data_IF_828756769732
#
_entry.id   IF_828756769732
#
_cell.length_a   1.000
_cell.length_b   1.000
_cell.length_c   1.000
_cell.angle_alpha   90.00
_cell.angle_beta   90.00
_cell.angle_gamma   90.00
#
_symmetry.space_group_name_H-M   'P 1'
#
loop_
_entity.id
_entity.type
_entity.pdbx_description
1 polymer ?
#
# COMPACT_ATOMS: atom_id res chain seq x y z
N UNK A 1 -0.40 -7.67 -31.76
CA UNK A 1 0.61 -7.48 -30.46
C UNK A 1 -0.35 -8.12 -29.62
N UNK A 2 0.36 -8.80 -28.83
CA UNK A 2 -0.60 -9.45 -27.44
C UNK A 2 -0.62 -8.38 -26.47
N UNK A 3 -1.77 -7.71 -25.87
CA UNK A 3 -1.99 -7.18 -25.05
C UNK A 3 -2.26 -8.19 -23.70
N UNK A 4 -1.60 -7.73 -22.77
CA UNK A 4 -1.63 -8.58 -21.27
C UNK A 4 -2.93 -7.57 -20.32
N UNK A 5 -3.50 -7.96 -20.29
CA UNK A 5 -4.49 -7.52 -18.79
C UNK A 5 -3.50 -7.57 -17.50
N UNK A 6 -3.60 -6.33 -17.19
CA UNK A 6 -2.89 -6.18 -15.79
C UNK A 6 -3.42 -5.08 -14.91
N UNK A 7 -3.61 -5.50 -13.29
CA UNK A 7 -3.96 -5.11 -12.44
C UNK A 7 -2.58 -4.12 -11.48
N UNK A 8 -2.74 -3.07 -11.30
CA UNK A 8 -2.03 -2.75 -10.42
C UNK A 8 -2.12 -1.69 -9.13
N UNK A 9 -1.40 -2.14 -7.41
CA UNK A 9 -1.97 -1.51 -7.00
C UNK A 9 -0.83 -0.49 -6.13
N UNK A 10 -1.12 0.65 -5.79
CA UNK A 10 -0.41 1.62 -5.14
C UNK A 10 -0.62 1.54 -3.70
N UNK A 11 -0.26 1.56 -2.69
CA UNK A 11 -0.44 1.77 -0.76
C UNK A 11 0.68 2.06 -0.56
N UNK A 12 0.28 3.14 0.86
CA UNK A 12 1.19 3.67 1.54
C UNK A 12 0.23 3.68 2.79
N UNK A 13 0.73 3.76 4.25
CA UNK A 13 0.16 3.90 5.24
C UNK A 13 -1.15 4.37 5.10
N UNK A 14 -1.62 4.79 4.43
CA UNK A 14 -2.73 6.20 4.21
C UNK A 14 -3.79 5.87 3.57
N UNK A 15 -3.40 5.30 2.50
CA UNK A 15 -4.11 4.94 1.37
C UNK A 15 -3.44 3.53 0.33
N UNK A 16 -4.59 2.99 0.01
CA UNK A 16 -4.32 2.18 -1.33
C UNK A 16 -5.58 2.31 -2.12
N UNK A 17 -4.34 2.59 -3.93
CA UNK A 17 -5.89 2.84 -5.24
C UNK A 17 -5.56 1.91 -6.19
N UNK A 18 -5.68 1.55 -6.85
CA UNK A 18 -6.19 0.59 -7.66
C UNK A 18 -6.27 0.66 -9.11
N UNK A 19 -5.69 0.44 -9.99
CA UNK A 19 -5.66 0.63 -11.71
C UNK A 19 -5.39 -0.51 -12.13
N UNK A 20 -6.21 -0.65 -13.35
CA UNK A 20 -5.95 -1.80 -14.26
C UNK A 20 -6.05 -1.30 -15.52
N UNK A 21 -5.96 -2.21 -16.48
CA UNK A 21 -5.51 -1.70 -17.59
C UNK A 21 -4.65 -2.93 -18.36
N UNK A 22 -3.87 -2.33 -19.58
CA UNK A 22 -3.58 -3.62 -19.85
C UNK A 22 -1.54 -3.39 -20.81
N UNK A 23 -0.95 -4.19 -20.71
CA UNK A 23 0.55 -3.87 -21.26
C UNK A 23 0.38 -4.42 -22.55
N UNK A 24 1.67 -3.81 -23.36
CA UNK A 24 2.01 -4.37 -24.98
C UNK A 24 3.29 -4.00 -24.63
N UNK A 25 4.04 -5.46 -24.58
CA UNK A 25 5.12 -5.18 -24.76
C UNK A 25 5.72 -4.67 -26.53
N UNK A 26 6.69 -3.62 -26.59
CA UNK A 26 7.92 -2.66 -25.88
C UNK A 26 7.33 -2.08 -24.57
N UNK A 27 6.28 -0.78 -24.67
CA UNK A 27 6.95 -0.21 -23.40
C UNK A 27 5.09 0.64 -23.27
N UNK A 28 4.65 0.00 -23.67
CA UNK A 28 3.33 0.51 -23.71
C UNK A 28 2.45 -0.01 -22.62
N UNK A 29 2.05 0.96 -21.79
CA UNK A 29 1.26 0.50 -20.33
C UNK A 29 0.00 1.52 -20.56
N UNK A 30 -1.33 1.07 -19.97
CA UNK A 30 -2.38 1.88 -20.45
C UNK A 30 -3.13 1.13 -18.97
N UNK A 31 -3.52 2.63 -18.27
CA UNK A 31 -4.66 2.40 -17.19
C UNK A 31 -5.37 3.11 -17.06
N UNK A 32 -6.55 2.69 -16.57
CA UNK A 32 -7.68 3.03 -16.15
C UNK A 32 -7.98 3.22 -14.47
N UNK A 33 -8.16 4.24 -13.51
CA UNK A 33 -8.53 4.43 -12.44
C UNK A 33 -9.15 3.45 -11.70
N UNK A 34 -9.16 2.87 -10.96
CA UNK A 34 -10.18 1.84 -10.14
C UNK A 34 -10.43 2.81 -9.04
N UNK A 35 -11.24 1.74 -7.57
CA UNK A 35 -11.10 2.53 -6.52
C UNK A 35 -10.02 2.42 -5.53
N UNK A 36 -10.25 3.75 -4.89
CA UNK A 36 -9.24 3.34 -3.70
C UNK A 36 -10.05 3.46 -2.43
N UNK A 37 -8.96 3.24 -1.51
CA UNK A 37 -9.37 2.50 -0.12
C UNK A 37 -8.57 3.66 0.67
N UNK A 38 -8.75 4.43 1.64
CA UNK A 38 -7.95 5.39 2.66
C UNK A 38 -8.33 4.89 3.93
N UNK A 39 -7.80 4.75 4.90
CA UNK A 39 -7.38 4.77 5.83
C UNK A 39 -9.22 5.66 6.96
N UNK A 40 -9.58 5.16 7.38
CA UNK A 40 -10.97 6.07 8.26
C UNK A 40 -10.01 6.61 9.49
N UNK A 41 -8.81 5.84 9.78
CA UNK A 41 -8.08 5.90 11.11
C UNK A 41 -7.57 7.30 11.39
N UNK A 42 -6.90 8.37 10.52
CA UNK A 42 -6.08 9.59 10.25
C UNK A 42 -7.22 10.83 10.38
N UNK A 43 -8.02 10.42 9.90
CA UNK A 43 -8.86 11.69 10.31
C UNK A 43 -9.59 11.43 11.69
N UNK A 44 -9.28 10.51 12.20
CA UNK A 44 -9.61 10.69 13.82
C UNK A 44 -9.16 11.36 14.88
N UNK A 45 -7.74 11.51 14.54
CA UNK A 45 -6.64 12.01 15.28
C UNK A 45 -6.00 13.43 14.48
N UNK A 46 -6.63 13.82 13.54
CA UNK A 46 -6.14 15.29 13.10
C UNK A 46 -7.45 16.10 13.92
N UNK A 47 -8.96 15.65 13.48
CA UNK A 47 -9.97 15.91 14.57
C UNK A 47 -9.84 15.98 15.99
N UNK A 48 -9.04 15.44 16.70
CA UNK A 48 -9.00 15.44 18.38
C UNK A 48 -7.96 16.26 18.80
N UNK A 49 -7.09 16.98 17.84
CA UNK A 49 -6.15 17.60 18.39
C UNK A 49 -7.08 19.06 19.35
N UNK A 50 -7.30 18.50 20.64
CA UNK A 50 -7.63 20.21 21.45
C UNK A 50 -7.08 21.37 20.36
N UNK A 51 -7.90 22.53 19.90
CA UNK A 51 -7.63 23.66 19.62
C UNK A 51 -6.68 24.14 20.93
N UNK A 52 -5.18 24.28 20.90
CA UNK A 52 -4.65 25.39 21.99
C UNK A 52 -4.63 26.64 21.43
N UNK A 53 -5.28 26.78 20.74
CA UNK A 53 -6.05 28.09 20.44
C UNK A 53 -6.69 29.04 21.57
N UNK A 54 -6.16 29.34 22.87
CA UNK A 54 -7.06 29.94 23.77
C UNK A 54 -6.06 30.48 24.73
N UNK A 55 -4.41 30.05 24.34
CA UNK A 55 -3.59 30.82 25.53
C UNK A 55 -2.43 32.31 25.16
N UNK A 56 -3.19 33.03 24.09
CA UNK A 56 -1.93 33.94 24.24
C UNK A 56 -3.14 35.11 23.61
N UNK A 57 -3.94 36.05 24.56
CA UNK A 57 -3.91 37.46 24.47
C UNK A 57 -5.17 37.90 24.77
N UNK A 58 -5.67 38.61 26.34
CA UNK A 58 -6.84 39.08 26.67
C UNK A 58 -6.89 38.91 27.77
N UNK A 59 -6.21 39.98 29.09
CA UNK A 59 -6.07 39.95 30.42
C UNK A 59 -7.43 39.83 30.85
N UNK A 60 -7.06 39.82 32.13
CA UNK A 60 -8.49 40.16 33.56
C UNK A 60 -7.99 38.82 34.62
N UNK A 61 -7.74 39.32 35.72
CA UNK A 61 -7.81 39.19 36.99
C UNK A 61 -7.88 38.09 37.96
N UNK A 62 -6.77 37.55 38.68
CA UNK A 62 -7.08 36.76 39.75
C UNK A 62 -7.25 35.07 40.07
N UNK A 63 -6.26 34.79 40.33
CA UNK A 63 -6.22 33.98 41.36
C UNK A 63 -6.18 32.04 41.78
N UNK A 64 -5.31 31.72 41.30
CA UNK A 64 -4.81 30.73 42.48
C UNK A 64 -3.32 29.75 42.20
N UNK A 65 -2.07 30.29 42.95
CA UNK A 65 -1.32 29.35 43.14
C UNK A 65 -0.19 28.41 42.34
N UNK A 66 0.18 28.87 41.76
CA UNK A 66 1.26 28.18 41.29
C UNK A 66 2.11 27.11 42.59
N UNK A 67 2.44 25.80 42.18
CA UNK A 67 3.35 25.31 42.59
C UNK A 67 4.11 24.35 41.49
N UNK A 68 5.56 24.80 41.65
CA UNK A 68 6.74 24.60 40.29
C UNK A 68 6.99 23.24 41.10
N UNK A 69 7.32 22.27 39.96
CA UNK A 69 8.72 21.76 40.45
C UNK A 69 8.97 20.85 38.86
N UNK A 70 10.15 21.61 38.17
CA UNK A 70 10.99 21.38 37.53
C UNK A 70 11.65 20.16 37.42
N UNK A 71 12.00 19.14 36.44
CA UNK A 71 12.49 18.55 35.81
C UNK A 71 12.18 16.89 36.19
N UNK A 72 11.34 16.49 34.82
CA UNK A 72 11.71 15.01 33.95
C UNK A 72 11.35 15.54 32.63
N UNK A 73 12.94 15.69 32.31
CA UNK A 73 13.38 15.08 31.17
C UNK A 73 12.70 13.84 30.87
N UNK A 74 12.98 12.95 30.06
CA UNK A 74 12.36 11.81 29.49
C UNK A 74 10.79 11.04 30.15
N UNK A 75 9.89 11.67 28.93
CA UNK A 75 8.54 10.93 29.33
C UNK A 75 8.34 10.70 27.90
N UNK A 76 8.99 9.86 26.69
CA UNK A 76 8.48 9.39 25.80
C UNK A 76 7.47 8.65 26.00
N UNK A 77 6.51 9.04 25.71
CA UNK A 77 4.95 8.24 25.98
C UNK A 77 4.92 6.76 24.75
N UNK A 78 4.92 5.65 25.85
CA UNK A 78 5.11 4.50 25.18
C UNK A 78 3.93 3.98 24.78
N UNK A 79 2.71 4.82 25.12
CA UNK A 79 1.28 4.40 24.90
C UNK A 79 1.23 4.87 23.15
N UNK A 80 1.71 6.08 22.82
CA UNK A 80 1.56 6.40 21.35
C UNK A 80 2.01 6.06 20.22
N UNK A 81 3.14 5.20 20.29
CA UNK A 81 3.66 4.77 19.70
C UNK A 81 3.26 3.30 19.11
N UNK A 82 2.97 2.20 20.15
CA UNK A 82 1.91 1.00 20.07
C UNK A 82 0.72 1.24 19.15
N UNK A 83 -0.30 2.32 19.97
CA UNK A 83 -1.37 2.51 18.81
C UNK A 83 -1.21 2.57 17.43
N UNK A 84 -0.27 3.45 17.23
CA UNK A 84 0.05 3.85 15.41
C UNK A 84 0.57 2.64 15.41
N UNK A 85 1.14 2.15 15.42
CA UNK A 85 1.79 0.59 14.85
C UNK A 85 0.53 -0.21 14.81
N UNK A 86 -0.42 -0.62 15.86
CA UNK A 86 -1.84 -1.44 15.80
C UNK A 86 -2.26 -0.66 14.74
N UNK A 87 -2.77 0.52 14.09
CA UNK A 87 -3.43 0.86 13.74
C UNK A 87 -2.81 0.98 12.08
N UNK A 88 -1.48 1.07 11.55
CA UNK A 88 -0.90 0.68 10.68
C UNK A 88 -0.87 -1.12 9.90
N UNK A 89 -0.94 -1.76 11.32
CA UNK A 89 -1.50 -3.63 11.19
C UNK A 89 -2.40 -3.65 10.83
N UNK A 90 -3.53 -2.78 11.40
CA UNK A 90 -5.35 -3.21 11.12
C UNK A 90 -5.34 -2.70 9.55
N UNK A 91 -4.87 -1.78 9.28
CA UNK A 91 -4.89 -0.89 7.96
C UNK A 91 -4.27 -1.66 6.87
N UNK A 92 -2.89 -1.94 7.11
CA UNK A 92 -2.61 -3.44 6.13
C UNK A 92 -3.48 -4.47 6.19
N UNK A 93 -3.82 -5.37 7.11
CA UNK A 93 -4.83 -6.42 7.28
C UNK A 93 -6.08 -5.77 6.06
N UNK A 94 -6.78 -4.63 6.12
CA UNK A 94 -7.81 -4.23 5.77
C UNK A 94 -7.31 -4.03 4.11
N UNK A 95 -6.55 -3.38 3.47
CA UNK A 95 -5.68 -3.46 2.29
C UNK A 95 -5.49 -4.84 1.56
N UNK A 96 -5.12 -5.47 2.74
CA UNK A 96 -4.65 -6.67 2.24
C UNK A 96 -5.74 -7.91 1.67
N UNK A 97 -6.71 -7.68 2.69
CA UNK A 97 -8.52 -8.07 2.16
C UNK A 97 -8.65 -7.50 1.12
N UNK A 98 -8.47 -6.48 1.02
CA UNK A 98 -8.90 -5.58 -0.30
C UNK A 98 -8.37 -5.51 -1.12
N UNK A 99 -7.29 -6.13 -1.77
CA UNK A 99 -6.41 -6.44 -2.98
C UNK A 99 -7.36 -7.83 -2.98
N UNK A 100 -6.80 -8.42 -1.99
CA UNK A 100 -7.41 -10.30 -1.97
C UNK A 100 -8.97 -10.23 -2.62
N UNK A 101 -9.85 -9.62 -2.42
CA UNK A 101 -11.09 -9.79 -2.88
C UNK A 101 -11.50 -9.33 -3.96
N UNK A 102 -10.57 -8.48 -4.64
CA UNK A 102 -10.37 -7.78 -5.90
C UNK A 102 -9.41 -9.29 -7.23
N UNK A 103 -8.36 -9.68 -6.68
CA UNK A 103 -7.63 -11.00 -7.29
C UNK A 103 -8.51 -12.16 -7.66
N UNK A 104 -9.75 -11.93 -6.68
CA UNK A 104 -10.57 -13.26 -6.42
C UNK A 104 -11.48 -13.10 -7.44
N UNK A 105 -11.81 -11.56 -7.63
CA UNK A 105 -13.23 -11.35 -8.61
C UNK A 105 -12.22 -10.60 -9.86
N UNK A 106 -10.93 -11.39 -10.05
CA UNK A 106 -10.60 -11.28 -11.82
C UNK A 106 -9.48 -12.13 -11.95
N UNK A 107 -9.34 -13.30 -11.77
CA UNK A 107 -8.79 -14.52 -12.09
C UNK A 107 -8.36 -14.60 -13.45
N UNK A 108 -6.76 -14.42 -13.58
CA UNK A 108 -5.75 -14.40 -14.77
C UNK A 108 -5.47 -13.22 -14.95
N UNK A 109 -5.55 -12.08 -14.24
CA UNK A 109 -4.97 -10.78 -14.63
C UNK A 109 -3.87 -10.82 -14.01
N UNK A 110 -2.75 -10.54 -14.43
CA UNK A 110 -1.22 -10.23 -13.22
C UNK A 110 -1.54 -9.39 -12.92
N UNK A 111 -1.02 -9.22 -11.31
CA UNK A 111 -1.09 -8.22 -10.39
C UNK A 111 0.37 -7.59 -9.83
N UNK A 112 0.63 -6.41 -9.63
CA UNK A 112 1.11 -5.77 -8.89
C UNK A 112 0.93 -5.09 -8.27
N UNK A 113 1.89 -5.00 -7.12
CA UNK A 113 1.63 -3.92 -5.67
C UNK A 113 3.17 -3.24 -5.12
N UNK A 114 3.27 -1.77 -5.65
CA UNK A 114 3.76 -1.05 -5.31
C UNK A 114 3.45 -0.47 -3.66
N UNK A 115 4.15 -0.44 -2.84
CA UNK A 115 4.09 0.07 -1.57
C UNK A 115 5.25 0.87 -0.77
N UNK A 116 5.10 1.60 -0.09
CA UNK A 116 5.51 2.41 0.53
C UNK A 116 6.57 1.89 0.88
N UNK A 117 8.01 2.17 1.36
CA UNK A 117 9.07 1.04 2.17
C UNK A 117 8.37 0.34 3.25
N UNK A 118 7.85 1.70 4.83
CA UNK A 118 7.63 1.24 5.62
C UNK A 118 6.46 0.84 5.94
N UNK A 119 5.39 0.78 4.82
CA UNK A 119 4.13 0.38 4.96
C UNK A 119 4.07 -1.38 4.09
N UNK A 120 5.17 -1.07 2.89
CA UNK A 120 5.36 -2.63 2.41
C UNK A 120 5.47 -4.01 3.53
N UNK A 121 6.36 -3.66 4.70
CA UNK A 121 7.01 -5.09 5.77
C UNK A 121 5.58 -5.20 6.32
N UNK A 122 4.94 -4.25 7.07
CA UNK A 122 3.48 -4.54 7.71
C UNK A 122 2.34 -5.45 6.27
N UNK A 123 2.74 -4.60 5.34
CA UNK A 123 1.72 -5.45 4.49
C UNK A 123 2.07 -6.72 3.91
N UNK A 124 3.88 -7.23 4.07
CA UNK A 124 3.98 -8.27 4.10
C UNK A 124 3.58 -9.53 4.95
N UNK A 125 3.52 -8.54 6.01
CA UNK A 125 3.48 -9.83 7.31
C UNK A 125 2.19 -10.12 7.73
N UNK A 126 1.24 -8.96 7.40
CA UNK A 126 -0.59 -9.40 7.43
C UNK A 126 -0.95 -9.80 6.09
N UNK A 127 0.00 -10.17 5.14
CA UNK A 127 -0.64 -10.71 3.93
C UNK A 127 -0.15 -11.91 3.79
N UNK A 128 -0.53 -13.04 4.36
CA UNK A 128 -0.42 -14.59 4.20
C UNK A 128 -0.84 -14.86 2.95
N UNK A 129 -1.65 -14.27 2.18
CA UNK A 129 -1.94 -15.00 0.76
C UNK A 129 -2.01 -14.13 -0.27
N UNK A 130 -1.06 -13.33 -0.70
CA UNK A 130 -0.25 -12.49 -1.69
C UNK A 130 -0.35 -13.71 -2.90
N UNK A 131 -0.61 -14.65 -3.19
CA UNK A 131 -0.84 -15.15 -4.46
C UNK A 131 0.29 -15.45 -5.11
N UNK A 132 1.01 -16.71 -5.89
CA UNK A 132 1.50 -16.93 -6.91
C UNK A 132 1.27 -16.45 -8.55
N UNK A 133 2.35 -15.77 -8.76
CA UNK A 133 2.10 -14.67 -9.88
C UNK A 133 1.69 -13.28 -9.19
N UNK A 134 1.49 -12.66 -8.23
CA UNK A 134 1.30 -11.26 -7.70
C UNK A 134 3.14 -10.32 -7.63
N UNK A 135 3.92 -9.94 -8.22
CA UNK A 135 4.63 -9.02 -8.20
C UNK A 135 4.45 -8.11 -6.86
N UNK A 136 5.30 -7.98 -5.83
CA UNK A 136 5.35 -7.11 -4.76
C UNK A 136 6.80 -6.15 -4.76
N UNK A 137 6.51 -4.93 -5.01
CA UNK A 137 7.84 -3.88 -5.10
C UNK A 137 7.43 -2.70 -3.99
N UNK A 138 8.94 -2.29 -3.54
CA UNK A 138 9.20 -1.18 -2.72
C UNK A 138 8.91 0.25 -3.80
N UNK A 139 7.99 0.94 -4.24
CA UNK A 139 8.45 1.83 -4.33
C UNK A 139 6.77 2.86 -3.73
N UNK A 140 7.12 4.21 -3.85
CA UNK A 140 5.80 4.66 -3.28
C UNK A 140 5.24 6.27 -4.89
N UNK A 141 4.38 5.64 -5.54
CA UNK A 141 3.44 6.02 -6.44
C UNK A 141 2.37 6.56 -5.83
N UNK A 142 1.69 6.79 -4.50
CA UNK A 142 0.45 7.28 -4.09
C UNK A 142 0.83 8.77 -4.26
N UNK A 143 -0.59 9.17 -5.09
CA UNK A 143 -0.77 10.43 -5.97
C UNK A 143 -0.86 10.54 -7.27
N UNK A 144 0.08 9.77 -7.85
CA UNK A 144 0.40 9.20 -9.41
C UNK A 144 -1.17 9.08 -9.78
N UNK A 145 -1.58 9.85 -10.89
CA UNK A 145 -3.01 9.33 -12.03
C UNK A 145 -2.34 8.20 -12.46
N UNK A 146 -3.58 7.59 -13.05
CA UNK A 146 -3.21 6.76 -14.44
C UNK A 146 -2.50 6.48 -15.23
N UNK A 147 -2.23 8.50 -15.66
CA UNK A 147 -1.69 8.58 -17.18
C UNK A 147 0.05 8.60 -16.16
N UNK A 148 0.33 9.02 -15.41
CA UNK A 148 1.33 8.98 -14.85
C UNK A 148 1.68 8.25 -14.55
N UNK A 149 0.95 7.61 -13.52
CA UNK A 149 1.75 6.00 -13.47
C UNK A 149 2.27 4.99 -14.83
N UNK A 150 1.09 5.25 -15.52
CA UNK A 150 1.27 4.05 -17.13
C UNK A 150 2.79 5.41 -17.87
N UNK A 151 3.10 6.28 -17.45
CA UNK A 151 4.00 6.46 -18.21
C UNK A 151 5.49 6.58 -17.52
N UNK A 152 5.24 6.02 -16.05
CA UNK A 152 6.14 5.97 -14.95
C UNK A 152 7.46 4.44 -15.41
N UNK A 153 8.80 5.04 -16.08
CA UNK A 153 9.63 3.85 -16.57
C UNK A 153 10.04 2.76 -15.47
N UNK A 154 10.07 3.40 -13.77
CA UNK A 154 9.89 2.48 -13.05
C UNK A 154 8.78 1.59 -13.40
N UNK A 155 7.47 1.61 -13.43
CA UNK A 155 6.26 0.73 -13.24
C UNK A 155 6.20 -0.05 -14.70
N UNK A 156 6.64 0.74 -15.72
CA UNK A 156 6.75 -0.36 -17.09
C UNK A 156 7.82 -1.19 -16.89
N UNK A 157 8.80 -0.90 -16.10
CA UNK A 157 10.12 -2.12 -16.53
C UNK A 157 9.50 -3.40 -15.17
N UNK A 158 9.07 -3.28 -14.40
CA UNK A 158 8.79 -3.63 -13.25
C UNK A 158 7.57 -4.77 -13.44
N UNK A 159 6.56 -4.09 -14.13
CA UNK A 159 5.83 -4.71 -15.14
C UNK A 159 5.67 -5.73 -16.13
N UNK A 160 6.77 -5.45 -16.60
CA UNK A 160 7.26 -6.17 -17.96
C UNK A 160 8.27 -7.18 -17.42
N UNK A 161 9.09 -7.15 -16.20
CA UNK A 161 9.75 -8.03 -15.72
C UNK A 161 8.92 -9.20 -14.90
N UNK A 162 7.98 -8.86 -14.31
CA UNK A 162 6.60 -9.79 -13.88
C UNK A 162 6.37 -10.63 -14.78
N UNK A 163 6.09 -10.06 -15.73
CA UNK A 163 4.85 -10.66 -17.02
C UNK A 163 5.79 -11.60 -17.91
N UNK A 164 7.36 -11.08 -17.97
CA UNK A 164 8.62 -12.31 -18.63
C UNK A 164 8.57 -13.22 -17.83
N UNK A 165 8.62 -13.46 -16.22
CA UNK A 165 8.57 -14.23 -15.12
C UNK A 165 7.69 -15.27 -15.15
N UNK A 166 6.33 -14.48 -15.41
CA UNK A 166 5.01 -15.52 -15.65
C UNK A 166 4.71 -16.29 -16.41
N UNK A 167 5.14 -15.71 -18.16
CA UNK A 167 5.54 -16.59 -19.08
C UNK A 167 6.73 -17.69 -18.58
N UNK A 168 7.57 -17.52 -18.36
CA UNK A 168 8.89 -18.45 -18.53
C UNK A 168 8.42 -19.59 -17.23
N UNK A 169 7.86 -19.16 -16.51
CA UNK A 169 7.05 -20.31 -15.29
C UNK A 169 6.10 -21.34 -15.83
N UNK A 170 4.99 -20.55 -17.13
CA UNK A 170 4.11 -21.18 -17.61
C UNK A 170 4.80 -22.35 -18.43
N UNK A 171 5.93 -21.80 -19.05
CA UNK A 171 6.29 -22.71 -20.33
C UNK A 171 7.25 -24.24 -19.83
N UNK A 172 7.73 -23.65 -18.58
CA UNK A 172 8.61 -24.78 -18.05
C UNK A 172 7.54 -25.93 -17.47
N UNK A 173 5.97 -26.12 -17.51
CA UNK A 173 5.22 -26.78 -16.64
C UNK A 173 4.94 -27.95 -17.35
N UNK A 174 5.48 -27.98 -18.49
CA UNK A 174 4.62 -29.05 -19.53
C UNK A 174 5.52 -29.91 -20.20
N UNK A 175 6.70 -30.06 -19.70
CA UNK A 175 7.62 -31.11 -19.56
C UNK A 175 8.32 -32.25 -18.31
N UNK A 176 7.23 -32.66 -18.17
CA UNK A 176 7.02 -33.96 -16.96
C UNK A 176 6.11 -34.88 -16.74
N UNK A 177 5.58 -35.43 -17.83
CA UNK A 177 4.99 -36.80 -17.27
C UNK A 177 4.78 -37.94 -18.99
N UNK A 178 5.49 -38.69 -18.86
CA UNK A 178 5.83 -39.09 -20.12
C UNK A 178 6.27 -41.01 -19.08
N UNK A 179 5.99 -41.91 -18.47
CA UNK A 179 6.31 -43.00 -18.09
C UNK A 179 5.87 -43.63 -19.05
N UNK A 180 7.07 -44.42 -19.98
CA UNK A 180 7.35 -45.24 -21.12
C UNK A 180 8.14 -46.02 -20.38
N UNK A 181 7.19 -46.95 -19.87
CA UNK A 181 7.22 -48.25 -19.55
C UNK A 181 6.11 -49.41 -19.96
N UNK A 182 6.00 -49.96 -21.11
CA UNK A 182 6.78 -51.45 -21.22
C UNK A 182 6.09 -52.75 -20.78
#
# INVERSE_FOLDING_TARGET
MQSTPIQIFVCDARQASSFQGTFEWPERLTLSEGPTFVSQWEDFHDHHRPDVVGAIGGGGSSGAQRFANQHSSHGQSVGQSHDSEELERRFAREVSAWINARIDGAPGIATVIFAAPRFLGTLRDESEFIRNGVGLYRAEFVGLGADELAEHQTVCILVGELLHSIKAQSSGRTQTSSPQRR
#
